data_IF_773832784290
#
_entry.id   IF_773832784290
#
_cell.length_a   1.000
_cell.length_b   1.000
_cell.length_c   1.000
_cell.angle_alpha   90.00
_cell.angle_beta   90.00
_cell.angle_gamma   90.00
#
_symmetry.space_group_name_H-M   'P 1'
#
loop_
_entity.id
_entity.type
_entity.pdbx_description
1 polymer ?
#
# COMPACT_ATOMS: atom_id res chain seq x y z
N UNK A 1 -13.15 9.57 -6.55
CA UNK A 1 -13.84 10.63 -5.14
C UNK A 1 -14.73 11.49 -6.19
N UNK A 2 -16.07 10.89 -5.45
CA UNK A 2 -17.13 11.95 -6.10
C UNK A 2 -17.37 13.22 -5.79
N UNK A 3 -17.92 14.22 -6.41
CA UNK A 3 -18.15 15.98 -5.97
C UNK A 3 -18.41 15.93 -4.64
N UNK A 4 -19.56 15.18 -3.97
CA UNK A 4 -20.36 15.36 -2.87
C UNK A 4 -19.88 14.74 -1.90
N UNK A 5 -18.42 14.22 -1.55
CA UNK A 5 -17.37 13.17 -0.69
C UNK A 5 -16.48 13.70 -0.92
N UNK A 6 -15.59 13.52 0.66
CA UNK A 6 -14.26 13.59 1.18
C UNK A 6 -13.65 12.81 0.46
N UNK A 7 -12.10 12.63 0.33
CA UNK A 7 -11.27 11.13 0.24
C UNK A 7 -11.71 10.78 1.51
N UNK A 8 -11.71 10.67 2.80
CA UNK A 8 -11.67 9.93 3.02
C UNK A 8 -13.25 9.31 3.42
N UNK A 9 -14.41 9.75 2.98
CA UNK A 9 -15.33 9.29 2.94
C UNK A 9 -15.02 8.10 1.45
N UNK A 10 -14.66 9.19 0.71
CA UNK A 10 -14.45 8.01 -0.84
C UNK A 10 -13.71 6.27 -0.46
N UNK A 11 -12.33 6.73 0.14
CA UNK A 11 -12.28 5.56 0.94
C UNK A 11 -12.57 4.55 1.40
N UNK A 12 -13.37 5.17 2.48
CA UNK A 12 -14.22 4.14 3.03
C UNK A 12 -15.28 3.24 2.32
N UNK A 13 -15.94 3.97 1.19
CA UNK A 13 -16.65 3.71 0.63
C UNK A 13 -16.07 2.82 -0.56
N UNK A 14 -15.04 2.76 -0.67
CA UNK A 14 -14.69 2.17 -2.04
C UNK A 14 -14.28 1.08 -1.36
N UNK A 15 -13.53 0.90 0.40
CA UNK A 15 -13.24 -0.31 1.22
C UNK A 15 -14.70 -1.38 0.93
N UNK A 16 -15.60 -0.50 1.37
CA UNK A 16 -17.04 -1.13 1.76
C UNK A 16 -17.29 -1.88 0.03
N UNK A 17 -17.31 -1.49 -0.99
CA UNK A 17 -17.56 -1.70 -2.21
C UNK A 17 -16.75 -2.65 -3.05
N UNK A 18 -15.48 -3.05 -2.47
CA UNK A 18 -14.59 -3.85 -2.94
C UNK A 18 -14.41 -5.23 -2.15
N UNK A 19 -14.43 -4.86 -1.17
CA UNK A 19 -14.14 -5.88 0.13
C UNK A 19 -15.46 -6.35 1.13
N UNK A 20 -16.70 -6.07 1.62
CA UNK A 20 -17.61 -5.50 1.98
C UNK A 20 -17.12 -5.35 3.54
N UNK A 21 -15.91 -4.95 3.68
CA UNK A 21 -15.64 -4.27 5.25
C UNK A 21 -16.19 -2.97 5.51
N UNK A 22 -16.45 -1.92 6.38
CA UNK A 22 -16.62 -1.51 7.00
C UNK A 22 -16.24 -0.75 7.77
N UNK A 23 -15.08 0.27 7.37
CA UNK A 23 -14.16 0.41 8.33
C UNK A 23 -14.02 1.89 8.53
N UNK A 24 -14.35 2.64 9.55
CA UNK A 24 -14.49 3.93 10.04
C UNK A 24 -12.69 4.29 10.25
N UNK A 25 -11.80 3.74 10.71
CA UNK A 25 -10.69 3.96 11.11
C UNK A 25 -9.38 3.82 10.14
N UNK A 26 -9.45 4.77 9.17
CA UNK A 26 -8.12 4.72 7.97
C UNK A 26 -7.25 5.63 8.33
N UNK A 27 -6.04 5.20 8.07
CA UNK A 27 -5.02 5.64 7.92
C UNK A 27 -4.62 6.35 6.28
N UNK A 28 -4.34 7.55 6.69
CA UNK A 28 -3.51 8.21 5.35
C UNK A 28 -2.03 7.55 4.96
N UNK A 29 -1.94 6.98 3.69
CA UNK A 29 -0.17 7.30 3.82
C UNK A 29 0.15 8.47 3.45
N UNK A 30 -0.48 8.34 1.75
CA UNK A 30 0.25 9.09 1.18
C UNK A 30 -0.43 9.58 -0.06
N UNK A 31 0.03 10.83 -1.02
CA UNK A 31 -0.57 11.16 -2.17
C UNK A 31 0.42 10.80 -3.19
N UNK A 32 -0.02 9.70 -4.09
CA UNK A 32 1.18 9.82 -5.38
C UNK A 32 0.35 10.29 -6.70
N UNK A 33 1.31 10.91 -6.77
CA UNK A 33 1.30 12.08 -8.69
C UNK A 33 2.36 11.58 -9.46
N UNK A 34 3.39 11.23 -9.41
CA UNK A 34 4.49 10.77 -10.36
C UNK A 34 3.72 10.66 -11.80
N UNK A 35 4.40 11.99 -12.48
CA UNK A 35 3.66 12.06 -13.86
C UNK A 35 4.01 10.72 -14.42
N UNK A 36 2.97 10.10 -15.22
CA UNK A 36 2.93 8.91 -15.88
C UNK A 36 2.76 7.60 -15.22
N UNK A 37 2.51 8.09 -13.72
CA UNK A 37 1.90 6.59 -13.26
C UNK A 37 1.17 5.52 -13.11
N UNK A 38 0.65 5.90 -14.12
CA UNK A 38 -0.62 5.65 -15.11
C UNK A 38 -0.76 5.75 -16.21
N UNK A 39 -0.34 4.71 -17.07
CA UNK A 39 -0.15 5.15 -18.93
C UNK A 39 -1.73 5.64 -19.60
N UNK A 40 -2.56 5.23 -19.10
CA UNK A 40 -3.94 5.83 -19.70
C UNK A 40 -4.22 7.20 -19.53
N UNK A 41 -4.09 7.83 -18.32
CA UNK A 41 -4.19 9.30 -18.17
C UNK A 41 -3.62 9.47 -17.19
N UNK A 42 -3.68 11.14 -16.78
CA UNK A 42 -3.22 11.66 -15.64
C UNK A 42 -3.92 11.22 -14.26
N UNK A 43 -3.70 10.42 -13.28
CA UNK A 43 -4.08 9.82 -12.57
C UNK A 43 -3.38 10.62 -10.99
N UNK A 44 -4.16 11.20 -10.08
CA UNK A 44 -3.64 11.37 -8.43
C UNK A 44 -4.56 10.60 -7.59
N UNK A 45 -3.69 9.95 -6.61
CA UNK A 45 -4.31 8.62 -5.93
C UNK A 45 -3.62 9.05 -4.32
N UNK A 46 -4.69 9.13 -3.52
CA UNK A 46 -4.35 9.31 -2.12
C UNK A 46 -4.72 7.64 -1.42
N UNK A 47 -4.09 7.52 -1.20
CA UNK A 47 -3.46 5.65 -0.20
C UNK A 47 -3.99 5.84 1.21
N UNK A 48 -4.51 4.63 1.25
CA UNK A 48 -4.94 4.56 2.84
C UNK A 48 -4.48 2.93 3.39
N UNK A 49 -4.80 3.14 4.70
CA UNK A 49 -4.09 1.87 5.07
C UNK A 49 -5.41 1.89 6.09
N UNK A 50 -6.46 0.20 6.06
CA UNK A 50 -6.53 -0.04 7.33
C UNK A 50 -5.98 -1.25 7.84
N UNK A 51 -6.57 -1.11 9.28
CA UNK A 51 -6.04 -2.50 10.61
C UNK A 51 -6.87 -3.26 10.88
N UNK A 52 -7.62 -3.92 10.69
CA UNK A 52 -8.36 -4.76 10.63
C UNK A 52 -7.99 -6.30 11.43
N UNK A 53 -8.89 -6.74 12.52
CA UNK A 53 -9.03 -8.14 12.91
C UNK A 53 -9.44 -9.09 12.18
N UNK A 54 -8.59 -10.12 11.28
CA UNK A 54 -8.64 -11.01 10.46
C UNK A 54 -10.02 -11.99 10.75
N UNK A 55 -9.86 -12.41 12.16
CA UNK A 55 -10.77 -13.28 12.76
C UNK A 55 -12.24 -12.86 13.10
N UNK A 56 -12.46 -11.23 13.10
CA UNK A 56 -13.81 -11.29 12.48
C UNK A 56 -14.27 -10.35 11.61
N UNK A 57 -13.84 -10.89 10.57
CA UNK A 57 -13.80 -10.44 9.09
C UNK A 57 -14.49 -11.45 8.50
N UNK A 58 -15.57 -11.06 7.61
CA UNK A 58 -16.14 -12.06 6.58
C UNK A 58 -15.65 -10.84 5.49
N UNK A 59 -14.47 -11.31 5.18
CA UNK A 59 -14.58 -10.87 3.26
C UNK A 59 -14.86 -11.40 2.76
N UNK A 60 -15.90 -11.07 1.61
CA UNK A 60 -16.49 -11.69 0.75
C UNK A 60 -15.52 -10.90 -0.81
N UNK A 61 -15.17 -11.52 -1.76
CA UNK A 61 -14.57 -10.66 -2.72
C UNK A 61 -16.12 -10.80 -3.34
N UNK A 62 -16.37 -8.74 -3.62
CA UNK A 62 -17.29 -8.21 -4.54
C UNK A 62 -17.31 -8.71 -5.36
N UNK A 63 -18.05 -8.71 -6.42
CA UNK A 63 -18.87 -9.58 -7.75
C UNK A 63 -17.68 -9.04 -8.93
N UNK A 64 -17.62 -7.74 -8.48
CA UNK A 64 -16.29 -7.17 -9.34
C UNK A 64 -14.67 -7.51 -9.36
N UNK A 65 -14.27 -7.81 -8.29
CA UNK A 65 -12.90 -8.24 -7.72
C UNK A 65 -13.17 -10.05 -7.96
N UNK A 66 -12.66 -10.37 -9.16
CA UNK A 66 -12.53 -11.49 -9.69
C UNK A 66 -11.86 -12.74 -8.71
N UNK A 67 -10.39 -11.62 -7.93
CA UNK A 67 -9.21 -12.24 -7.33
C UNK A 67 -8.98 -11.34 -6.23
N UNK A 68 -10.08 -11.23 -5.12
CA UNK A 68 -9.51 -11.00 -3.85
C UNK A 68 -8.51 -12.23 -2.71
N UNK A 69 -7.85 -12.18 -2.85
CA UNK A 69 -7.07 -13.13 -2.13
C UNK A 69 -5.95 -12.54 -0.70
N UNK A 70 -5.48 -13.07 0.38
CA UNK A 70 -5.12 -12.77 1.41
C UNK A 70 -3.41 -13.45 0.73
N UNK A 71 -2.95 -12.25 1.44
CA UNK A 71 -1.53 -12.44 1.46
C UNK A 71 -0.77 -12.59 2.22
N UNK A 72 0.54 -12.91 2.90
CA UNK A 72 1.17 -13.00 3.63
C UNK A 72 2.34 -12.37 3.61
N UNK A 73 2.55 -11.24 4.41
CA UNK A 73 4.00 -10.84 4.15
C UNK A 73 5.13 -11.06 5.31
N UNK A 74 5.91 -10.28 4.08
CA UNK A 74 7.26 -10.86 4.83
C UNK A 74 8.22 -9.98 4.77
N UNK A 75 9.41 -9.18 5.33
CA UNK A 75 10.50 -8.45 5.69
C UNK A 75 11.62 -8.67 5.64
N UNK A 76 12.32 -8.58 4.76
CA UNK A 76 14.05 -9.05 4.92
C UNK A 76 14.72 -7.49 4.38
N UNK A 77 15.62 -6.84 6.01
CA UNK A 77 16.25 -6.29 5.67
C UNK A 77 17.59 -7.05 5.20
N UNK A 78 18.40 -5.87 3.85
CA UNK A 78 19.35 -5.89 3.37
C UNK A 78 20.38 -5.16 3.77
N UNK A 79 21.89 -4.82 3.19
CA UNK A 79 22.40 -4.07 3.39
C UNK A 79 22.32 -2.11 3.12
N UNK A 80 22.44 -1.22 3.57
CA UNK A 80 22.12 -0.19 3.35
C UNK A 80 20.87 1.07 2.83
N UNK A 81 20.55 0.20 3.51
CA UNK A 81 18.75 0.97 3.87
C UNK A 81 17.84 0.15 2.48
N UNK A 82 18.87 -1.21 1.72
CA UNK A 82 17.78 -2.14 0.43
C UNK A 82 16.78 -3.19 1.67
N UNK A 83 15.60 -3.26 1.28
CA UNK A 83 14.96 -4.13 1.98
C UNK A 83 13.99 -4.75 0.84
N UNK A 84 13.25 -5.52 1.48
CA UNK A 84 12.60 -6.99 0.78
C UNK A 84 10.96 -7.01 1.11
N UNK A 85 9.85 -6.89 -0.36
CA UNK A 85 8.89 -7.52 0.75
C UNK A 85 8.68 -8.50 -0.18
N UNK A 86 8.00 -9.35 0.59
CA UNK A 86 7.72 -10.62 -0.10
C UNK A 86 6.31 -11.01 0.15
N UNK A 87 5.68 -10.95 -0.51
CA UNK A 87 3.95 -11.29 -0.49
C UNK A 87 3.59 -12.72 -0.80
N UNK A 88 3.32 -13.55 0.08
CA UNK A 88 2.85 -14.50 -0.04
C UNK A 88 1.08 -15.68 -0.14
N UNK A 89 0.47 -15.84 -1.46
CA UNK A 89 -0.36 -16.28 -1.65
C UNK A 89 -0.63 -17.57 -0.74
N UNK A 90 -1.90 -17.06 0.14
CA UNK A 90 -1.68 -18.08 1.51
C UNK A 90 -3.09 -19.50 1.11
N UNK A 91 -3.90 -18.87 0.07
CA UNK A 91 -5.10 -19.32 -0.69
C UNK A 91 -4.51 -20.65 -1.69
N UNK A 92 -3.92 -20.69 -2.31
CA UNK A 92 -3.29 -21.96 -3.26
C UNK A 92 -2.52 -22.66 -2.52
N UNK A 93 -2.92 -23.72 -3.01
CA UNK A 93 -1.33 -25.25 -3.52
C UNK A 93 -0.29 -24.87 -4.05
N UNK A 94 -0.65 -23.57 -5.57
CA UNK A 94 0.81 -23.39 -5.93
C UNK A 94 1.08 -21.95 -5.59
N UNK A 95 1.38 -21.58 -4.44
CA UNK A 95 1.80 -20.21 -3.73
C UNK A 95 2.18 -19.29 -4.65
N UNK A 96 1.67 -18.66 -5.27
CA UNK A 96 2.24 -17.37 -6.03
C UNK A 96 2.91 -16.09 -5.17
N UNK A 97 4.17 -15.85 -5.39
CA UNK A 97 5.08 -14.89 -4.41
C UNK A 97 5.03 -13.79 -5.33
N UNK A 98 5.12 -12.64 -5.01
CA UNK A 98 5.20 -11.81 -5.32
C UNK A 98 6.57 -10.73 -4.20
N UNK A 99 7.98 -10.33 -5.21
CA UNK A 99 8.55 -10.26 -4.31
C UNK A 99 8.83 -8.62 -5.16
N UNK A 100 9.16 -7.67 -4.06
CA UNK A 100 9.56 -6.60 -4.22
C UNK A 100 10.39 -5.53 -2.90
N UNK A 101 11.59 -5.37 -3.91
CA UNK A 101 12.78 -5.34 -3.68
C UNK A 101 13.08 -3.59 -3.74
N UNK A 102 13.13 -2.74 -2.32
CA UNK A 102 13.03 -0.93 -2.26
C UNK A 102 14.59 -0.36 -1.54
N UNK A 103 14.44 0.51 -2.05
CA UNK A 103 15.99 1.42 -1.42
C UNK A 103 15.42 2.10 -0.89
N UNK A 104 15.42 2.46 0.74
CA UNK A 104 14.88 3.69 1.80
C UNK A 104 16.27 4.42 1.33
N UNK A 105 15.58 6.45 1.04
CA UNK A 105 16.43 7.19 1.92
C UNK A 105 15.45 8.35 2.39
N UNK A 106 16.20 8.90 3.29
CA UNK A 106 16.06 10.40 3.90
C UNK A 106 16.31 11.29 3.38
N UNK A 107 15.96 12.12 2.56
CA UNK A 107 16.91 13.36 1.76
C UNK A 107 16.63 14.58 2.58
N UNK A 108 17.98 14.69 2.58
CA UNK A 108 17.88 15.82 3.68
C UNK A 108 17.53 17.48 2.38
N UNK A 109 17.17 18.28 3.60
CA UNK A 109 17.25 19.80 3.30
C UNK A 109 17.96 20.85 3.69
N UNK A 110 18.99 21.51 3.62
CA UNK A 110 19.52 22.40 4.93
C UNK A 110 18.63 23.44 5.56
N UNK A 111 17.86 23.93 4.16
CA UNK A 111 16.85 24.88 5.13
C UNK A 111 16.18 24.58 5.97
N UNK A 112 15.67 23.24 5.99
CA UNK A 112 14.53 22.78 6.44
C UNK A 112 14.55 22.66 7.82
N UNK A 113 13.22 22.95 8.85
CA UNK A 113 13.33 22.76 9.65
C UNK A 113 12.55 21.46 10.16
N UNK A 114 11.66 20.68 9.34
CA UNK A 114 10.98 19.47 9.17
C UNK A 114 11.93 18.54 8.95
N UNK A 115 11.92 17.60 9.81
CA UNK A 115 13.06 15.85 9.84
C UNK A 115 12.78 15.93 8.46
N UNK A 116 13.57 14.89 7.42
CA UNK A 116 13.56 14.44 6.61
C UNK A 116 12.68 13.24 6.46
N UNK A 117 11.40 13.10 5.37
CA UNK A 117 10.60 12.55 4.71
C UNK A 117 11.80 11.21 4.51
N UNK A 118 10.89 10.11 4.49
CA UNK A 118 10.94 8.61 3.89
C UNK A 118 10.35 9.08 2.54
N UNK A 119 11.90 8.24 1.29
CA UNK A 119 11.47 8.53 0.33
C UNK A 119 12.29 6.69 -0.02
N UNK A 120 11.15 5.85 -0.69
CA UNK A 120 11.33 4.78 -1.20
C UNK A 120 11.45 4.45 -2.69
N UNK A 121 12.65 4.03 -3.74
CA UNK A 121 12.36 3.70 -4.51
C UNK A 121 12.23 2.13 -4.97
N UNK A 122 11.29 1.76 -5.58
CA UNK A 122 11.54 0.39 -6.15
C UNK A 122 12.30 0.38 -6.85
N UNK A 123 13.00 -0.87 -7.05
CA UNK A 123 14.17 -1.22 -7.87
C UNK A 123 13.73 -2.45 -8.79
N UNK A 124 12.78 -3.26 -8.27
CA UNK A 124 11.91 -3.61 -9.40
C UNK A 124 10.63 -3.39 -10.18
N UNK A 125 10.72 -2.61 -10.86
CA UNK A 125 9.22 -2.03 -11.02
C UNK A 125 8.51 -3.37 -12.08
N UNK A 126 8.88 -3.83 -12.62
CA UNK A 126 8.46 -5.41 -13.38
C UNK A 126 8.45 -6.35 -12.26
N UNK A 127 7.07 -6.14 -11.07
CA UNK A 127 7.03 -7.34 -10.28
C UNK A 127 6.10 -8.16 -10.65
N UNK A 128 5.23 -7.77 -11.34
CA UNK A 128 3.87 -8.35 -11.82
C UNK A 128 2.80 -7.66 -11.19
N UNK A 129 2.57 -6.55 -10.20
CA UNK A 129 1.69 -5.52 -10.14
C UNK A 129 1.46 -4.54 -11.18
N UNK A 130 -0.08 -4.01 -10.81
CA UNK A 130 -0.17 -3.18 -11.92
C UNK A 130 0.68 -1.65 -11.52
N UNK A 131 0.83 -0.88 -12.48
CA UNK A 131 1.61 0.35 -12.23
C UNK A 131 2.51 1.11 -11.30
N UNK A 132 2.21 1.21 -10.16
CA UNK A 132 2.97 1.43 -9.03
C UNK A 132 2.31 1.03 -7.94
N UNK A 133 1.51 0.26 -7.85
CA UNK A 133 1.23 -0.52 -6.59
C UNK A 133 2.22 -1.18 -5.69
N UNK A 134 3.05 -1.68 -6.07
CA UNK A 134 4.47 -1.84 -5.55
C UNK A 134 4.84 -0.63 -4.84
N UNK A 135 5.13 0.22 -5.07
CA UNK A 135 5.38 1.40 -4.79
C UNK A 135 4.35 1.78 -3.22
N UNK A 136 3.27 1.78 -3.62
CA UNK A 136 2.03 1.84 -2.53
C UNK A 136 1.96 1.23 -1.58
N UNK A 137 2.37 0.22 -1.96
CA UNK A 137 2.51 -1.32 -0.76
C UNK A 137 3.72 -0.60 0.09
N UNK A 138 5.01 -0.74 -0.63
CA UNK A 138 6.01 -0.36 0.22
C UNK A 138 6.08 1.25 1.36
N UNK A 139 5.52 1.92 0.68
CA UNK A 139 5.11 3.26 1.72
C UNK A 139 3.83 2.76 2.84
N UNK A 140 2.64 1.50 2.94
CA UNK A 140 2.01 1.35 3.29
C UNK A 140 2.22 -0.05 4.60
N UNK A 141 3.92 -0.66 4.24
CA UNK A 141 4.32 -1.57 5.48
C UNK A 141 5.13 -0.56 6.05
N UNK A 142 5.86 0.48 5.50
CA UNK A 142 6.47 1.47 6.15
C UNK A 142 5.67 2.07 7.33
N UNK A 143 4.46 2.85 7.17
CA UNK A 143 3.44 3.20 7.82
C UNK A 143 3.04 2.14 8.75
N UNK A 144 2.75 0.79 8.64
CA UNK A 144 2.71 -0.38 9.31
C UNK A 144 3.55 -0.43 10.16
N UNK A 145 4.67 -0.64 10.62
CA UNK A 145 6.16 -0.39 11.04
C UNK A 145 6.19 0.42 12.09
N UNK A 146 5.67 1.50 11.45
CA UNK A 146 5.69 2.88 12.89
C UNK A 146 4.56 3.12 13.69
N UNK A 147 3.47 2.37 12.72
CA UNK A 147 2.32 2.30 13.70
C UNK A 147 2.81 1.52 15.10
N UNK A 148 3.24 0.62 14.99
CA UNK A 148 3.50 -0.72 15.66
C UNK A 148 4.44 -0.79 16.81
N UNK A 149 5.56 0.42 16.55
CA UNK A 149 6.50 0.64 17.50
C UNK A 149 5.70 1.49 18.37
N UNK A 150 5.08 2.80 17.79
CA UNK A 150 4.37 3.74 18.59
C UNK A 150 3.16 2.99 19.69
N UNK A 151 2.75 1.98 19.09
CA UNK A 151 1.66 0.94 20.21
C UNK A 151 2.45 -0.17 21.05
#
# INVERSE_FOLDING_TARGET
VNPDESVDQAARRELLEETGVDCTCLEPIRTFSTPGRDPRRWVISCAYLALLDASKLQVKAADDAKDARWFQIFLTKEKDGQWNLDLKDTSSTEPATIHLTFQETYPESAASLLPPALHLTLLNPENGLAFDHGEILGYAVKKLQNLLVEN
#
